data_IF_351541815228
#
_entry.id   IF_351541815228
#
_cell.length_a   1.000
_cell.length_b   1.000
_cell.length_c   1.000
_cell.angle_alpha   90.00
_cell.angle_beta   90.00
_cell.angle_gamma   90.00
#
_symmetry.space_group_name_H-M   'P 1'
#
loop_
_entity.id
_entity.type
_entity.pdbx_description
1 polymer ?
#
# COMPACT_ATOMS: atom_id res chain seq x y z
N UNK A 1 8.43 12.45 -25.85
CA UNK A 1 8.12 12.86 -24.66
C UNK A 1 9.12 11.71 -23.86
N UNK A 2 9.45 12.25 -23.02
CA UNK A 2 10.55 11.55 -21.77
C UNK A 2 10.18 10.32 -21.61
N UNK A 3 10.65 9.49 -21.94
CA UNK A 3 10.34 7.87 -21.35
C UNK A 3 10.41 7.56 -20.05
N UNK A 4 9.23 7.79 -19.26
CA UNK A 4 9.35 8.01 -17.58
C UNK A 4 9.33 6.15 -17.38
N UNK A 5 10.38 5.83 -16.71
CA UNK A 5 11.03 4.99 -16.08
C UNK A 5 9.47 4.10 -15.11
N UNK A 6 9.45 2.98 -15.70
CA UNK A 6 8.40 2.42 -15.06
C UNK A 6 8.43 1.87 -13.68
N UNK A 7 7.67 1.81 -12.52
CA UNK A 7 7.81 1.62 -11.51
C UNK A 7 6.40 1.00 -10.90
N UNK A 8 6.96 0.21 -9.77
CA UNK A 8 6.17 -0.48 -8.48
C UNK A 8 6.06 1.11 -7.82
N UNK A 9 4.48 0.62 -7.24
CA UNK A 9 3.79 1.06 -5.77
C UNK A 9 4.08 0.19 -4.90
N UNK A 10 4.82 0.99 -3.81
CA UNK A 10 5.29 0.31 -2.68
C UNK A 10 4.12 0.74 -1.70
N UNK A 11 3.40 0.38 -1.02
CA UNK A 11 2.36 1.33 -0.23
C UNK A 11 2.36 0.25 1.08
N UNK A 12 2.53 1.45 2.24
CA UNK A 12 2.46 0.83 3.42
C UNK A 12 1.06 1.74 4.12
N UNK A 13 -0.04 0.21 4.15
CA UNK A 13 -0.97 0.64 4.79
C UNK A 13 -0.80 0.29 6.22
N UNK A 14 0.23 0.46 6.76
CA UNK A 14 0.24 0.81 8.12
C UNK A 14 -0.54 -1.16 8.61
N UNK A 15 1.09 -1.51 9.99
CA UNK A 15 0.68 -2.82 10.26
C UNK A 15 0.73 -2.57 11.54
N UNK A 16 -0.38 -3.50 12.57
CA UNK A 16 -0.92 -3.71 13.99
C UNK A 16 -0.94 -5.11 14.51
N UNK A 17 0.69 -5.39 14.49
CA UNK A 17 1.25 -6.47 15.19
C UNK A 17 2.08 -6.17 16.73
N UNK A 18 2.25 -6.79 17.85
CA UNK A 18 2.67 -6.13 18.59
C UNK A 18 3.69 -6.23 18.31
N UNK A 19 4.82 -6.96 17.62
CA UNK A 19 6.20 -6.76 17.38
C UNK A 19 6.40 -5.76 16.27
N UNK A 20 5.37 -5.17 15.90
CA UNK A 20 5.75 -4.57 14.64
C UNK A 20 5.58 -3.18 14.69
N UNK A 21 6.07 -2.88 15.38
CA UNK A 21 5.79 -1.03 15.63
C UNK A 21 6.24 -0.14 14.74
N UNK A 22 5.03 -0.55 13.76
CA UNK A 22 5.29 0.14 12.39
C UNK A 22 4.70 1.27 11.91
N UNK A 23 4.50 1.96 13.26
CA UNK A 23 3.41 3.51 12.84
C UNK A 23 4.75 4.78 12.86
N UNK A 24 4.07 5.42 12.36
CA UNK A 24 5.50 6.76 12.36
C UNK A 24 6.09 7.35 13.78
N UNK A 25 7.13 7.57 13.92
CA UNK A 25 7.93 7.76 12.69
C UNK A 25 8.95 6.43 12.36
N UNK A 26 8.20 5.44 12.75
CA UNK A 26 8.82 4.00 12.74
C UNK A 26 8.17 3.16 11.27
N UNK A 27 9.43 2.78 10.55
CA UNK A 27 9.04 1.52 9.46
C UNK A 27 8.96 0.70 9.82
N UNK A 28 7.41 -0.13 9.43
CA UNK A 28 7.51 -1.74 9.59
C UNK A 28 8.53 -2.34 9.18
N UNK A 29 8.81 -4.01 9.64
CA UNK A 29 10.08 -4.81 9.02
C UNK A 29 9.33 -5.27 7.53
N UNK A 30 8.22 -5.52 7.65
CA UNK A 30 7.73 -6.43 6.50
C UNK A 30 7.91 -5.22 5.07
N UNK A 31 7.58 -4.27 5.40
CA UNK A 31 7.86 -3.33 4.42
C UNK A 31 8.92 -2.84 3.73
N UNK A 32 9.96 -2.96 4.86
CA UNK A 32 11.30 -3.01 4.50
C UNK A 32 11.67 -4.37 3.94
N UNK A 33 11.62 -5.71 4.15
CA UNK A 33 11.65 -6.53 3.48
C UNK A 33 11.03 -6.69 2.48
N UNK A 34 10.00 -6.26 1.65
CA UNK A 34 9.70 -6.08 0.34
C UNK A 34 10.41 -4.98 -0.33
N UNK A 35 10.49 -4.36 -0.19
CA UNK A 35 11.72 -3.08 0.01
C UNK A 35 13.14 -3.79 -1.02
N UNK A 36 13.57 -4.09 0.12
CA UNK A 36 14.98 -4.97 0.10
C UNK A 36 14.94 -5.77 -1.15
N UNK A 37 13.70 -6.69 -1.00
CA UNK A 37 13.65 -7.80 -2.67
C UNK A 37 13.62 -6.66 -3.78
N UNK A 38 13.14 -5.67 -3.83
CA UNK A 38 12.84 -4.37 -4.70
C UNK A 38 14.32 -4.07 -5.16
N UNK A 39 14.98 -4.02 -3.98
CA UNK A 39 16.29 -3.34 -4.27
C UNK A 39 17.37 -4.60 -5.10
N UNK A 40 16.97 -5.31 -4.14
CA UNK A 40 18.22 -6.70 -4.58
C UNK A 40 17.98 -6.77 -6.01
N UNK A 41 17.06 -6.46 -6.74
CA UNK A 41 16.64 -6.98 -7.74
C UNK A 41 16.41 -5.37 -8.72
N UNK A 42 17.07 -4.23 -8.22
CA UNK A 42 17.13 -3.07 -9.60
C UNK A 42 15.49 -3.07 -9.41
N UNK A 43 14.59 -3.03 -8.93
CA UNK A 43 13.44 -2.96 -9.32
C UNK A 43 12.99 -1.42 -8.82
N UNK A 44 12.63 -0.34 -9.74
CA UNK A 44 12.23 1.60 -9.25
C UNK A 44 10.86 0.59 -8.68
N UNK A 45 10.98 1.74 -7.65
CA UNK A 45 9.77 1.56 -6.79
C UNK A 45 9.32 3.16 -6.08
N UNK A 46 8.44 2.98 -5.94
CA UNK A 46 7.90 4.47 -5.34
C UNK A 46 7.18 4.22 -3.93
N UNK A 47 7.57 4.49 -2.53
CA UNK A 47 7.19 4.40 -1.57
C UNK A 47 6.10 5.28 -0.87
N UNK A 48 4.92 4.46 -0.53
CA UNK A 48 3.92 5.92 -0.64
C UNK A 48 3.10 5.23 1.28
N UNK A 49 3.46 5.59 2.18
CA UNK A 49 1.98 5.27 3.43
C UNK A 49 0.60 5.70 2.98
N UNK A 50 0.05 4.89 3.68
CA UNK A 50 -1.39 4.96 3.99
C UNK A 50 -1.91 6.61 4.20
N UNK A 51 -1.07 7.42 4.84
CA UNK A 51 -1.17 8.61 5.44
C UNK A 51 -1.37 9.94 4.34
N UNK A 52 -0.03 9.71 3.21
CA UNK A 52 -0.03 10.23 1.99
C UNK A 52 -0.75 9.90 1.31
N UNK A 53 -0.91 8.33 1.13
CA UNK A 53 -2.05 8.45 -0.06
C UNK A 53 -3.92 8.98 0.37
N UNK A 54 -4.11 9.32 1.19
CA UNK A 54 -4.87 9.91 2.13
C UNK A 54 -4.78 11.16 2.22
N UNK A 55 -3.66 11.71 1.88
CA UNK A 55 -2.95 13.06 1.58
C UNK A 55 -3.85 13.50 -0.09
N UNK A 56 -2.95 12.90 -0.53
CA UNK A 56 -2.91 13.28 -1.99
C UNK A 56 -4.76 13.42 -2.70
N UNK A 57 -5.07 11.68 -2.18
CA UNK A 57 -6.93 11.43 -2.46
C UNK A 57 -7.33 13.33 -2.02
N UNK A 58 -7.77 13.84 -1.19
CA UNK A 58 -8.41 15.05 -0.63
C UNK A 58 -7.56 15.92 -1.84
N UNK A 59 -6.29 16.12 -2.29
CA UNK A 59 -5.75 17.06 -3.29
C UNK A 59 -5.08 16.59 -4.48
N UNK A 60 -6.63 16.38 -5.32
CA UNK A 60 -6.59 15.61 -6.41
C UNK A 60 -5.29 16.25 -7.42
N UNK A 61 -4.98 16.86 -7.15
CA UNK A 61 -3.32 17.54 -7.90
C UNK A 61 -1.90 16.35 -7.60
N UNK A 62 -2.30 15.73 -6.11
CA UNK A 62 -1.15 14.99 -6.07
C UNK A 62 -1.60 13.62 -6.33
N UNK A 63 -2.21 13.16 -7.01
CA UNK A 63 -2.01 12.18 -7.26
C UNK A 63 -2.12 12.19 -8.56
N UNK A 64 -2.23 12.86 -9.79
CA UNK A 64 -2.05 13.29 -10.94
C UNK A 64 0.22 13.37 -11.26
N UNK A 65 0.65 13.56 -9.40
CA UNK A 65 1.90 13.52 -9.74
C UNK A 65 2.55 11.47 -9.42
N UNK A 66 1.85 11.14 -9.12
CA UNK A 66 1.82 9.82 -9.03
C UNK A 66 2.57 9.56 -10.63
N UNK A 67 1.55 9.32 -11.28
CA UNK A 67 1.81 9.60 -12.77
C UNK A 67 0.91 8.49 -13.16
N UNK A 68 0.02 7.83 -12.59
CA UNK A 68 -0.41 6.49 -12.58
C UNK A 68 -0.01 5.32 -13.89
N UNK A 69 0.31 6.58 -15.11
CA UNK A 69 0.48 5.73 -16.30
C UNK A 69 1.93 5.44 -16.52
N UNK A 70 2.88 5.37 -15.59
CA UNK A 70 3.98 4.78 -15.13
C UNK A 70 4.19 3.40 -14.38
N UNK A 71 3.05 3.75 -13.73
CA UNK A 71 2.76 2.31 -12.51
C UNK A 71 3.07 1.17 -13.13
N UNK A 72 3.34 -0.21 -13.00
CA UNK A 72 3.76 -1.03 -13.46
C UNK A 72 3.22 -2.59 -12.72
N UNK A 73 3.06 -2.53 -11.61
CA UNK A 73 2.46 -3.04 -10.65
C UNK A 73 2.27 -2.31 -9.11
N UNK A 74 1.60 -2.66 -8.06
CA UNK A 74 1.82 -2.44 -6.77
C UNK A 74 1.58 -3.65 -5.69
N UNK A 75 2.04 -3.42 -4.76
CA UNK A 75 2.50 -4.17 -3.78
C UNK A 75 2.20 -3.26 -2.26
N UNK A 76 0.99 -3.99 -2.03
CA UNK A 76 0.46 -2.82 -0.87
C UNK A 76 0.84 -4.04 0.80
N UNK A 77 1.49 -3.74 1.74
CA UNK A 77 1.38 -4.60 2.91
C UNK A 77 0.41 -3.60 3.59
N UNK A 78 -0.72 -4.61 4.47
CA UNK A 78 -1.55 -4.08 5.72
C UNK A 78 -1.81 -5.39 6.36
N UNK A 79 -1.32 -4.79 7.28
CA UNK A 79 -1.32 -5.82 8.51
C UNK A 79 -2.85 -6.31 9.34
N UNK A 80 -2.83 -6.91 10.16
CA UNK A 80 -4.21 -7.22 10.95
C UNK A 80 -4.22 -6.22 11.94
N UNK A 81 -5.65 -6.07 11.59
CA UNK A 81 -6.23 -4.33 12.23
C UNK A 81 -7.08 -5.23 13.30
N UNK A 82 -6.82 -5.10 14.29
CA UNK A 82 -7.15 -5.35 15.91
C UNK A 82 -8.31 -3.95 16.70
N UNK A 83 -9.65 -4.35 16.63
CA UNK A 83 -10.30 -3.65 16.84
C UNK A 83 -10.16 -2.46 18.29
N UNK A 84 -9.52 -1.07 18.02
CA UNK A 84 -9.09 -0.77 19.29
C UNK A 84 -8.84 0.91 19.01
N UNK A 85 -8.16 1.84 19.58
CA UNK A 85 -7.42 2.82 19.30
C UNK A 85 -6.00 2.69 18.84
N UNK A 86 -5.61 3.23 17.73
CA UNK A 86 -4.13 3.13 17.06
C UNK A 86 -3.53 4.63 17.74
N UNK A 87 -2.58 4.11 18.13
CA UNK A 87 -1.64 5.41 18.87
C UNK A 87 -1.35 6.87 17.29
N UNK A 88 -1.14 6.25 16.96
CA UNK A 88 -0.33 7.91 15.80
C UNK A 88 -0.67 7.42 14.50
N UNK A 89 -1.09 6.32 13.57
CA UNK A 89 -1.68 5.67 12.51
C UNK A 89 -2.94 4.55 12.03
N UNK A 90 -3.77 5.00 11.57
CA UNK A 90 -5.00 4.36 11.13
C UNK A 90 -4.52 3.08 10.24
N UNK A 91 -4.38 1.80 10.46
CA UNK A 91 -4.31 1.12 9.08
C UNK A 91 -5.36 1.05 8.01
N UNK A 92 -4.61 0.50 6.41
CA UNK A 92 -5.93 1.13 5.37
C UNK A 92 -7.18 0.23 5.76
N UNK A 93 -8.11 0.95 5.68
CA UNK A 93 -9.33 0.27 5.42
C UNK A 93 -9.64 -0.68 4.43
N UNK A 94 -10.42 -2.20 4.34
CA UNK A 94 -10.90 -2.31 3.24
C UNK A 94 -11.77 -1.37 1.94
N UNK A 95 -12.43 -0.15 2.42
CA UNK A 95 -12.98 0.91 1.47
C UNK A 95 -11.95 1.65 0.59
N UNK A 96 -10.73 1.53 1.28
CA UNK A 96 -9.81 2.58 0.88
C UNK A 96 -9.23 1.83 0.17
N UNK A 97 -8.82 0.48 0.16
CA UNK A 97 -8.48 -0.76 -0.50
C UNK A 97 -8.81 -0.99 -1.93
N UNK A 98 -10.61 -0.94 -1.68
CA UNK A 98 -11.08 -0.87 -2.60
C UNK A 98 -11.03 0.70 -4.15
N UNK A 99 -10.47 1.31 -3.20
CA UNK A 99 -10.60 2.39 -3.55
C UNK A 99 -9.55 2.98 -4.66
N UNK A 100 -8.26 2.46 -3.67
CA UNK A 100 -6.92 2.72 -4.41
C UNK A 100 -6.99 1.52 -5.48
N UNK A 101 -7.30 0.26 -5.66
CA UNK A 101 -7.61 -1.04 -6.46
C UNK A 101 -8.36 -0.23 -7.56
N UNK A 102 -9.44 0.11 -7.28
CA UNK A 102 -10.28 0.82 -8.34
C UNK A 102 -9.42 2.08 -9.42
N UNK A 103 -8.28 2.96 -8.61
CA UNK A 103 -7.46 4.03 -9.10
C UNK A 103 -6.39 3.04 -10.17
N UNK A 104 -5.81 2.43 -9.79
CA UNK A 104 -5.18 1.21 -10.41
C UNK A 104 -5.46 1.04 -11.74
N UNK A 105 -4.20 0.93 -12.88
CA UNK A 105 -4.33 0.51 -14.26
C UNK A 105 -5.03 -1.06 -14.52
N UNK A 106 -5.79 -1.38 -14.99
CA UNK A 106 -6.29 -2.80 -15.12
C UNK A 106 -5.73 -3.70 -15.29
N UNK A 107 -4.50 -3.44 -16.02
CA UNK A 107 -3.87 -4.53 -16.43
C UNK A 107 -2.43 -4.56 -16.16
N UNK A 108 -2.16 -4.65 -14.68
CA UNK A 108 -0.57 -4.63 -13.89
C UNK A 108 -1.10 -5.58 -12.41
N UNK A 109 -0.45 -6.30 -11.72
CA UNK A 109 -0.43 -6.83 -10.76
C UNK A 109 -0.25 -5.71 -9.57
N UNK A 110 -1.84 -6.64 -8.71
CA UNK A 110 -2.12 -6.23 -7.21
C UNK A 110 -1.51 -6.78 -6.19
N UNK A 111 -0.12 -7.24 -5.93
CA UNK A 111 -0.25 -7.77 -4.72
C UNK A 111 -0.25 -6.94 -3.77
N UNK A 112 -1.40 -7.59 -2.79
CA UNK A 112 -1.64 -7.21 -1.48
C UNK A 112 -1.67 -8.32 0.11
N UNK A 113 -1.15 -8.13 0.90
CA UNK A 113 -0.53 -9.04 1.86
C UNK A 113 -0.62 -8.58 3.21
N UNK A 114 -0.20 -9.41 4.17
CA UNK A 114 -0.66 -8.91 5.76
C UNK A 114 -1.91 -9.22 6.92
N UNK A 115 -2.99 -10.46 5.78
CA UNK A 115 -4.32 -9.84 6.06
C UNK A 115 -4.88 -10.14 7.77
N UNK A 116 -4.96 -9.26 8.35
CA UNK A 116 -6.41 -8.72 8.95
C UNK A 116 -6.85 -7.61 8.03
N UNK A 117 -7.03 -7.27 7.29
CA UNK A 117 -7.62 -6.26 6.47
C UNK A 117 -9.36 -6.75 6.25
N UNK A 118 -10.30 -6.85 7.27
CA UNK A 118 -11.48 -6.74 7.68
C UNK A 118 -12.71 -7.68 6.86
N UNK A 119 -12.32 -7.61 6.03
CA UNK A 119 -13.27 -8.14 4.53
C UNK A 119 -12.81 -9.47 4.41
N UNK A 120 -11.76 -10.31 4.79
CA UNK A 120 -10.74 -11.83 4.80
C UNK A 120 -10.99 -12.41 5.82
N UNK A 121 -11.21 -11.15 7.19
CA UNK A 121 -11.13 -12.24 8.34
C UNK A 121 -12.20 -12.51 8.53
N UNK A 122 -13.45 -12.33 7.90
CA UNK A 122 -14.37 -13.12 7.86
C UNK A 122 -15.06 -13.77 6.95
N UNK A 123 -13.89 -13.56 5.64
CA UNK A 123 -14.61 -14.28 4.07
C UNK A 123 -13.65 -15.12 3.77
N UNK A 124 -12.21 -15.10 4.62
CA UNK A 124 -11.33 -16.29 4.26
C UNK A 124 -10.96 -15.54 2.67
N UNK A 125 -10.06 -16.20 1.53
CA UNK A 125 -9.30 -15.47 0.86
C UNK A 125 -10.90 -15.64 -0.59
N UNK A 126 -10.84 -13.94 -0.77
CA UNK A 126 -11.57 -14.12 -2.09
C UNK A 126 -10.69 -13.28 -2.90
N UNK A 127 -10.96 -13.00 -4.40
CA UNK A 127 -10.46 -12.24 -5.20
C UNK A 127 -10.91 -10.64 -4.93
N UNK A 128 -10.12 -9.58 -5.13
CA UNK A 128 -10.25 -8.14 -5.20
C UNK A 128 -11.18 -7.75 -6.10
N UNK A 129 -11.42 -8.59 -7.47
CA UNK A 129 -11.77 -8.31 -8.89
C UNK A 129 -12.27 -9.48 -9.12
#
# INVERSE_FOLDING_TARGET
>A
MADVEPIWLLIDGYEDEPAAFGVPPYVGFHIRYIAGVMESHRLPYEYITIDRWREMVRTTDAIADLNLGRVRGVALLAGAVVPGKYLRGTPISLRETKELLGMMPANIPFLAGGWAIRGWRQAGWSPLR
#
